data_IF_069851642664
#
_entry.id   IF_069851642664
#
_cell.length_a   1.000
_cell.length_b   1.000
_cell.length_c   1.000
_cell.angle_alpha   90.00
_cell.angle_beta   90.00
_cell.angle_gamma   90.00
#
_symmetry.space_group_name_H-M   'P 1'
#
loop_
_entity.id
_entity.type
_entity.pdbx_description
1 polymer ?
#
# COMPACT_ATOMS: atom_id res chain seq x y z
N UNK A 1 11.43 5.19 -17.00
CA UNK A 1 11.60 4.94 -16.14
C UNK A 1 10.23 6.02 -15.17
N UNK A 2 9.45 4.87 -14.91
CA UNK A 2 7.94 5.27 -14.57
C UNK A 2 8.36 6.38 -12.93
N UNK A 3 7.53 7.45 -12.95
CA UNK A 3 7.69 8.61 -11.41
C UNK A 3 6.43 7.85 -10.80
N UNK A 4 6.42 8.06 -9.99
CA UNK A 4 5.33 7.95 -8.82
C UNK A 4 5.35 9.05 -8.15
N UNK A 5 4.04 9.57 -7.59
CA UNK A 5 3.81 10.18 -6.33
C UNK A 5 3.33 9.65 -5.34
N UNK A 6 3.56 10.36 -3.99
CA UNK A 6 2.62 9.65 -3.09
C UNK A 6 1.20 9.32 -2.83
N UNK A 7 0.32 8.85 -2.71
CA UNK A 7 -1.12 8.88 -2.72
C UNK A 7 -1.06 9.59 -1.37
N UNK A 8 -1.77 10.66 -0.65
CA UNK A 8 -2.12 10.71 0.43
C UNK A 8 -3.49 9.92 0.86
N UNK A 9 -4.37 9.68 0.51
CA UNK A 9 -5.52 9.06 0.63
C UNK A 9 -5.23 7.78 1.13
N UNK A 10 -4.00 6.86 0.84
CA UNK A 10 -3.46 5.66 0.74
C UNK A 10 -2.56 5.95 2.22
N UNK A 11 -2.47 6.91 2.32
CA UNK A 11 -1.10 7.35 3.70
C UNK A 11 -2.45 7.01 4.78
N UNK A 12 -3.07 8.08 4.47
CA UNK A 12 -4.41 8.60 5.82
C UNK A 12 -4.90 7.12 5.80
N UNK A 13 -5.32 6.06 4.67
CA UNK A 13 -5.83 5.05 4.89
C UNK A 13 -5.40 3.63 5.87
N UNK A 14 -4.14 3.90 5.76
CA UNK A 14 -3.28 2.90 6.23
C UNK A 14 -3.34 3.15 7.64
N UNK A 15 -2.90 4.76 8.23
CA UNK A 15 -3.01 5.09 9.41
C UNK A 15 -4.49 4.98 10.30
N UNK A 16 -5.26 4.79 9.18
CA UNK A 16 -6.98 4.44 10.23
C UNK A 16 -6.81 3.14 10.64
N UNK A 17 -6.52 2.45 9.75
CA UNK A 17 -6.03 1.07 9.51
C UNK A 17 -5.41 0.58 10.74
N UNK A 18 -4.33 0.98 11.08
CA UNK A 18 -3.35 0.73 12.42
C UNK A 18 -3.86 1.30 13.15
N UNK A 19 -4.59 1.97 13.34
CA UNK A 19 -5.26 2.78 14.87
C UNK A 19 -6.51 1.91 15.01
N UNK A 20 -6.56 0.95 13.89
CA UNK A 20 -8.47 0.79 14.37
C UNK A 20 -7.30 -1.04 15.06
N UNK A 21 -6.54 -1.18 14.41
CA UNK A 21 -5.86 -2.53 14.92
C UNK A 21 -6.82 -3.42 13.99
N UNK A 22 -6.29 -3.05 12.33
CA UNK A 22 -6.76 -3.69 11.19
C UNK A 22 -5.36 -4.02 10.74
N UNK A 23 -4.78 -4.64 11.08
CA UNK A 23 -3.34 -5.00 10.70
C UNK A 23 -3.15 -6.60 11.19
N UNK A 24 -1.87 -7.30 10.56
CA UNK A 24 -0.90 -8.45 10.53
C UNK A 24 -0.05 -8.13 10.71
N UNK A 25 0.50 -8.40 11.79
CA UNK A 25 2.17 -8.69 12.26
C UNK A 25 2.67 -9.44 11.45
N UNK A 26 2.78 -10.81 11.58
CA UNK A 26 3.32 -11.66 10.84
C UNK A 26 2.66 -12.64 9.81
N UNK A 27 3.40 -12.07 8.68
CA UNK A 27 3.06 -13.13 7.74
C UNK A 27 4.08 -13.11 6.51
N UNK A 28 3.92 -13.78 5.50
CA UNK A 28 4.84 -13.66 4.17
C UNK A 28 4.10 -13.29 3.14
N UNK A 29 4.83 -11.62 2.78
CA UNK A 29 4.27 -11.01 2.21
C UNK A 29 4.02 -11.78 0.70
N UNK A 30 4.97 -12.33 0.30
CA UNK A 30 4.66 -13.19 -1.32
C UNK A 30 3.49 -14.13 -1.13
N UNK A 31 2.77 -14.69 -0.03
CA UNK A 31 1.84 -15.28 -0.46
C UNK A 31 0.83 -14.80 0.43
N UNK A 32 0.62 -13.39 1.04
CA UNK A 32 -0.19 -12.80 1.50
C UNK A 32 -0.54 -11.55 0.34
N UNK A 33 0.24 -11.15 0.22
CA UNK A 33 0.02 -9.70 -1.21
C UNK A 33 -1.39 -10.32 -2.33
N UNK A 34 -2.12 -9.54 -2.43
CA UNK A 34 -3.19 -9.58 -3.72
C UNK A 34 -2.55 -10.06 -4.71
N UNK A 35 -3.97 -11.14 -4.95
CA UNK A 35 -3.52 -11.48 -6.68
C UNK A 35 -4.34 -10.60 -7.37
N UNK A 36 -3.97 -11.01 -8.48
CA UNK A 36 -4.63 -10.64 -9.94
C UNK A 36 -6.40 -10.73 -9.63
N UNK A 37 -6.60 -12.16 -9.53
CA UNK A 37 -7.88 -12.73 -8.79
C UNK A 37 -8.82 -11.67 -7.80
N UNK A 38 -8.03 -11.59 -6.46
CA UNK A 38 -8.45 -10.76 -5.75
C UNK A 38 -8.88 -9.00 -5.67
N UNK A 39 -7.67 -8.91 -6.58
CA UNK A 39 -7.61 -7.29 -6.99
C UNK A 39 -8.95 -7.03 -8.07
N UNK A 40 -9.42 -8.13 -8.92
CA UNK A 40 -10.51 -8.31 -9.89
C UNK A 40 -11.75 -8.13 -9.19
N UNK A 41 -11.94 -8.98 -7.87
CA UNK A 41 -13.31 -9.89 -6.75
C UNK A 41 -13.04 -7.97 -6.31
N UNK A 42 -12.31 -7.27 -5.76
CA UNK A 42 -12.27 -6.44 -5.24
C UNK A 42 -12.61 -4.67 -5.79
N UNK A 43 -12.21 -4.76 -6.95
CA UNK A 43 -12.73 -3.78 -8.03
C UNK A 43 -14.19 -4.09 -8.91
N UNK A 44 -14.88 -5.30 -8.46
CA UNK A 44 -16.40 -5.57 -8.97
C UNK A 44 -16.86 -5.25 -7.52
N UNK A 45 -16.81 -4.77 -6.40
CA UNK A 45 -17.72 -3.90 -5.28
C UNK A 45 -17.26 -3.06 -4.92
N UNK A 46 -15.92 -2.11 -5.26
CA UNK A 46 -15.16 -1.38 -4.54
C UNK A 46 -14.90 -0.34 -5.66
N UNK A 47 -14.79 1.04 -5.90
CA UNK A 47 -14.60 1.88 -6.65
C UNK A 47 -12.65 2.03 -6.65
N UNK A 48 -12.23 2.41 -8.23
CA UNK A 48 -10.87 2.75 -8.33
C UNK A 48 -10.25 3.64 -7.32
N UNK A 49 -10.81 4.76 -6.11
CA UNK A 49 -10.43 5.28 -5.39
C UNK A 49 -10.23 4.53 -4.34
N UNK A 50 -11.46 3.77 -3.89
CA UNK A 50 -11.14 2.58 -2.91
C UNK A 50 -9.99 1.56 -3.17
N UNK A 51 -9.78 1.25 -4.41
CA UNK A 51 -8.76 0.45 -4.90
C UNK A 51 -7.34 1.27 -4.27
N UNK A 52 -6.98 2.30 -4.61
CA UNK A 52 -6.01 2.89 -4.97
C UNK A 52 -5.63 3.75 -3.61
N UNK A 53 -6.45 3.45 -2.27
CA UNK A 53 -6.50 3.95 -0.99
C UNK A 53 -5.34 2.47 -0.43
N UNK A 54 -5.31 1.20 -1.36
CA UNK A 54 -4.21 0.32 -1.06
C UNK A 54 -2.99 0.69 -1.43
N UNK A 55 -2.81 1.65 -2.23
CA UNK A 55 -1.43 1.78 -2.85
C UNK A 55 -0.81 2.81 -2.22
N UNK A 56 0.57 2.83 -1.88
CA UNK A 56 0.82 4.14 -1.56
C UNK A 56 1.41 5.10 -2.55
N UNK A 57 1.78 4.85 -3.89
CA UNK A 57 2.11 5.30 -4.90
C UNK A 57 1.45 5.00 -6.27
N UNK A 58 1.46 6.53 -6.77
CA UNK A 58 0.06 6.82 -7.89
C UNK A 58 1.26 6.76 -9.20
N UNK A 59 1.48 6.23 -10.08
CA UNK A 59 1.94 6.15 -11.42
C UNK A 59 1.66 7.49 -12.01
N UNK A 60 2.68 8.39 -11.97
CA UNK A 60 2.52 9.74 -12.77
C UNK A 60 2.27 9.22 -14.73
N UNK A 61 1.14 10.10 -15.34
CA UNK A 61 0.90 9.94 -16.87
C UNK A 61 0.06 8.75 -16.87
N UNK A 62 -0.51 8.12 -15.94
CA UNK A 62 -1.42 6.78 -16.07
C UNK A 62 -2.88 7.10 -16.18
N UNK A 63 -3.94 6.42 -16.37
CA UNK A 63 -5.34 6.34 -16.16
C UNK A 63 -5.41 6.23 -15.14
N UNK A 64 -5.97 6.77 -14.28
CA UNK A 64 -6.89 6.18 -12.68
C UNK A 64 -7.35 5.47 -12.90
N UNK A 65 -8.38 5.02 -14.17
CA UNK A 65 -8.87 4.05 -13.46
C UNK A 65 -8.37 2.31 -14.48
N UNK A 66 -6.96 2.83 -14.21
CA UNK A 66 -6.32 1.42 -14.42
C UNK A 66 -5.48 1.17 -13.18
N UNK A 67 -4.90 -0.44 -13.15
CA UNK A 67 -4.60 -1.25 -12.58
C UNK A 67 -2.73 -0.62 -12.46
N UNK A 68 -2.26 -0.19 -13.40
CA UNK A 68 -1.05 0.61 -13.99
C UNK A 68 -0.98 2.12 -12.92
N UNK A 69 -2.25 2.31 -12.65
CA UNK A 69 -2.06 4.05 -12.21
C UNK A 69 -1.64 3.58 -10.60
N UNK A 70 -2.02 2.52 -10.04
CA UNK A 70 -1.44 2.05 -8.47
C UNK A 70 -0.42 1.08 -8.66
N UNK A 71 0.13 1.62 -7.64
CA UNK A 71 1.81 1.20 -7.29
C UNK A 71 1.88 0.96 -6.01
N UNK A 72 2.48 -0.04 -5.19
CA UNK A 72 3.26 -0.01 -3.80
C UNK A 72 2.05 -0.37 -2.91
N UNK A 73 1.54 -2.08 -2.92
CA UNK A 73 0.44 -2.33 -2.40
C UNK A 73 1.11 -3.00 -1.10
N UNK A 74 0.26 -2.09 -0.27
CA UNK A 74 0.83 -2.43 1.62
C UNK A 74 0.14 -3.44 2.53
N UNK A 75 -1.28 -3.68 1.60
CA UNK A 75 -2.19 -4.58 2.43
C UNK A 75 -2.74 -6.16 1.80
N UNK A 76 -3.67 -6.50 2.24
CA UNK A 76 -4.38 -7.72 1.18
C UNK A 76 -5.78 -7.59 1.11
N UNK A 77 -6.06 -6.04 0.95
CA UNK A 77 -7.35 -5.39 0.72
C UNK A 77 -8.35 -5.68 2.08
N UNK A 78 -7.88 -6.03 2.81
CA UNK A 78 -8.67 -5.93 3.98
C UNK A 78 -8.14 -5.47 5.56
N UNK A 79 -6.70 -5.70 5.64
CA UNK A 79 -6.16 -5.37 6.78
C UNK A 79 -4.49 -5.00 6.38
N UNK A 80 -3.80 -3.82 7.15
CA UNK A 80 -2.56 -3.58 6.68
C UNK A 80 -1.64 -4.65 7.27
N UNK A 81 -0.34 -5.15 6.10
CA UNK A 81 0.45 -6.09 6.66
C UNK A 81 1.96 -5.41 7.18
N UNK A 82 2.39 -6.20 8.25
CA UNK A 82 3.54 -5.29 8.21
C UNK A 82 4.62 -5.71 7.78
N UNK A 83 5.00 -6.87 6.87
CA UNK A 83 5.24 -6.81 5.97
C UNK A 83 5.25 -6.37 4.52
N UNK A 84 3.88 -6.11 4.35
CA UNK A 84 3.75 -5.34 3.12
C UNK A 84 3.86 -3.88 2.93
N UNK A 85 3.90 -3.03 4.31
CA UNK A 85 4.77 -1.81 4.60
C UNK A 85 6.24 -1.88 4.49
N UNK A 86 7.18 -3.17 4.82
CA UNK A 86 8.51 -3.48 5.01
C UNK A 86 8.92 -3.49 3.28
N UNK A 87 7.93 -4.33 2.38
CA UNK A 87 8.20 -4.43 1.32
C UNK A 87 7.94 -3.32 0.07
N UNK A 88 7.62 -2.36 0.58
CA UNK A 88 7.39 -1.26 0.28
C UNK A 88 8.27 -0.11 0.38
N UNK A 89 8.90 -0.01 2.14
CA UNK A 89 10.28 0.37 1.65
C UNK A 89 11.13 0.44 1.14
N UNK A 90 11.66 -1.78 0.76
CA UNK A 90 12.37 -1.80 0.21
C UNK A 90 12.66 -1.80 -0.85
N UNK A 91 11.34 -1.74 -1.98
CA UNK A 91 11.04 -1.57 -3.32
C UNK A 91 11.15 -0.17 -3.39
N UNK A 92 10.78 0.26 -2.83
CA UNK A 92 11.04 2.31 -3.01
C UNK A 92 12.49 3.04 -3.16
N UNK A 93 12.94 2.05 -2.19
CA UNK A 93 14.61 2.35 -1.73
C UNK A 93 15.38 1.78 -2.90
N UNK A 94 15.23 0.54 -3.27
CA UNK A 94 15.88 0.18 -3.93
C UNK A 94 15.87 0.92 -5.90
N UNK A 95 14.24 1.36 -5.98
CA UNK A 95 14.58 2.56 -7.34
C UNK A 95 14.78 3.68 -7.04
N UNK A 96 14.57 4.56 -5.99
CA UNK A 96 15.25 5.23 -5.12
C UNK A 96 13.70 6.35 -5.54
N UNK A 97 12.38 5.99 -5.35
CA UNK A 97 11.43 6.44 -4.93
C UNK A 97 11.05 6.99 -3.39
N UNK A 98 12.04 8.34 -3.11
CA UNK A 98 12.20 8.91 -1.92
C UNK A 98 11.17 8.76 -0.94
N UNK A 99 9.83 9.62 -1.28
CA UNK A 99 8.85 10.05 -0.78
C UNK A 99 8.29 9.07 -0.97
N UNK A 100 7.83 8.07 -1.18
CA UNK A 100 7.22 6.86 -1.34
C UNK A 100 8.03 6.06 -0.13
N UNK A 101 9.44 5.74 -0.09
CA UNK A 101 10.15 5.25 0.78
C UNK A 101 9.75 5.66 2.69
N UNK A 102 9.78 7.15 2.61
CA UNK A 102 9.74 7.62 3.62
C UNK A 102 8.15 7.81 4.17
N UNK A 103 7.46 7.92 2.62
CA UNK A 103 5.82 7.44 3.28
C UNK A 103 5.63 5.99 4.08
N UNK A 104 6.33 5.02 3.32
CA UNK A 104 5.93 3.76 3.62
C UNK A 104 7.15 3.76 5.19
N UNK A 105 8.23 4.13 5.65
CA UNK A 105 8.74 3.95 6.65
C UNK A 105 8.03 4.54 7.45
N UNK A 106 7.58 5.68 7.68
CA UNK A 106 6.70 6.27 8.87
C UNK A 106 5.71 5.49 9.24
N UNK A 107 4.54 4.81 7.93
CA UNK A 107 3.76 4.04 8.55
C UNK A 107 4.03 2.79 8.75
N UNK A 108 5.16 2.17 9.23
CA UNK A 108 5.12 0.89 9.64
C UNK A 108 6.21 1.26 10.68
N UNK A 109 7.06 2.90 11.39
CA UNK A 109 7.21 3.13 12.61
C UNK A 109 5.81 3.20 13.49
N UNK A 110 4.81 3.76 12.74
CA UNK A 110 3.54 4.27 13.51
C UNK A 110 3.35 2.78 13.93
N UNK A 111 2.87 1.34 12.92
CA UNK A 111 2.81 0.38 13.55
C UNK A 111 3.58 0.05 14.34
N UNK A 112 4.52 -0.19 14.72
CA UNK A 112 5.77 -0.70 15.51
C UNK A 112 5.37 -0.19 16.74
N UNK A 113 5.23 1.15 16.91
CA UNK A 113 5.15 2.15 18.27
C UNK A 113 3.69 1.94 18.39
N UNK A 114 2.60 1.82 17.68
CA UNK A 114 1.34 1.17 18.14
C UNK A 114 1.42 0.13 19.03
N UNK A 115 2.03 -0.74 18.12
CA UNK A 115 2.39 -2.35 19.03
C UNK A 115 3.15 -2.72 19.84
N UNK A 116 3.71 -1.50 20.32
CA UNK A 116 5.25 -1.90 20.97
C UNK A 116 4.35 -2.29 22.64
#
# INVERSE_FOLDING_TARGET
>A
MASYAVNPDAVARARQLIDARQYVLDSDWGASQPSAEDENAFLEKHSWEEYGAWHLGITEGTNPETKAHHAFVYGDLRRVHRSGLIACVYRAAEWRHKEVELAAHDLLQHLDETTA
#
